data_IF_585286427579
#
_entry.id   IF_585286427579
#
_cell.length_a   1.000
_cell.length_b   1.000
_cell.length_c   1.000
_cell.angle_alpha   90.00
_cell.angle_beta   90.00
_cell.angle_gamma   90.00
#
_symmetry.space_group_name_H-M   'P 1'
#
loop_
_entity.id
_entity.type
_entity.pdbx_description
1 polymer ?
#
# COMPACT_ATOMS: atom_id res chain seq x y z
N UNK A 1 16.72 7.70 8.31
CA UNK A 1 15.29 7.34 8.44
C UNK A 1 15.13 6.12 7.69
N UNK A 2 14.70 5.36 9.06
CA UNK A 2 14.84 3.91 8.52
C UNK A 2 13.26 3.94 7.59
N UNK A 3 13.93 3.69 6.08
CA UNK A 3 13.08 4.14 4.92
C UNK A 3 11.90 2.42 5.58
N UNK A 4 10.93 2.64 5.65
CA UNK A 4 9.60 2.03 6.44
C UNK A 4 9.37 1.17 4.69
N UNK A 5 9.28 -0.27 4.46
CA UNK A 5 8.90 -1.25 3.70
C UNK A 5 7.97 -0.99 2.99
N UNK A 6 7.70 -1.15 1.35
CA UNK A 6 6.78 -0.79 0.59
C UNK A 6 5.32 -1.15 1.53
N UNK A 7 5.34 -2.00 2.45
CA UNK A 7 4.28 -2.95 2.58
C UNK A 7 3.82 -2.06 3.76
N UNK A 8 5.07 -1.30 4.43
CA UNK A 8 4.15 -0.38 5.39
C UNK A 8 3.99 0.63 4.87
N UNK A 9 4.53 1.37 3.88
CA UNK A 9 3.80 2.27 3.48
C UNK A 9 2.53 2.14 2.71
N UNK A 10 2.19 1.26 2.04
CA UNK A 10 1.15 0.44 1.69
C UNK A 10 -0.01 0.38 2.85
N UNK A 11 0.50 0.09 3.85
CA UNK A 11 -0.41 -0.05 5.06
C UNK A 11 -0.81 1.63 5.41
N UNK A 12 0.10 2.43 5.49
CA UNK A 12 -0.26 3.45 5.93
C UNK A 12 -0.88 4.56 4.86
N UNK A 13 -0.93 4.07 3.64
CA UNK A 13 -1.89 4.95 2.72
C UNK A 13 -2.97 4.61 2.62
N UNK A 14 -3.00 3.19 2.58
CA UNK A 14 -4.90 2.27 2.93
C UNK A 14 -5.40 3.08 3.89
N UNK A 15 -5.12 3.11 4.72
CA UNK A 15 -5.44 3.67 6.48
C UNK A 15 -6.16 5.17 6.40
N UNK A 16 -5.51 5.76 5.19
CA UNK A 16 -5.54 7.05 4.96
C UNK A 16 -7.41 6.82 4.28
N UNK A 17 -7.58 6.45 3.94
CA UNK A 17 -9.45 6.03 3.42
C UNK A 17 -9.95 4.80 4.21
N UNK A 18 -10.91 5.77 4.83
CA UNK A 18 -11.82 5.18 6.14
C UNK A 18 -12.97 4.87 5.60
N UNK A 19 -13.57 5.18 3.93
CA UNK A 19 -14.19 4.41 3.50
C UNK A 19 -14.17 3.07 2.74
N UNK A 20 -15.13 3.15 1.90
CA UNK A 20 -15.04 1.62 0.86
C UNK A 20 -13.74 1.60 0.23
N UNK A 21 -13.08 2.75 -0.10
CA UNK A 21 -11.69 2.40 -1.43
C UNK A 21 -10.61 1.59 -0.59
N UNK A 22 -10.43 2.37 1.08
CA UNK A 22 -9.75 1.35 1.54
C UNK A 22 -9.41 -0.08 1.93
N UNK A 23 -11.02 0.11 2.17
CA UNK A 23 -11.62 -1.78 2.41
C UNK A 23 -11.56 -2.43 1.05
N UNK A 24 -11.60 -1.93 -0.20
CA UNK A 24 -11.28 -2.95 -1.32
C UNK A 24 -10.59 -2.71 -1.69
N UNK A 25 -9.37 -1.86 -1.92
CA UNK A 25 -7.55 -2.08 -2.10
C UNK A 25 -7.13 -3.07 -0.91
N UNK A 26 -7.61 -3.02 -0.20
CA UNK A 26 -6.78 -3.89 0.99
C UNK A 26 -7.11 -5.28 0.81
N UNK A 27 -8.50 -5.36 0.13
CA UNK A 27 -8.89 -7.19 -0.52
C UNK A 27 -7.81 -7.65 -1.69
N UNK A 28 -7.81 -6.65 -2.38
CA UNK A 28 -7.16 -6.82 -3.93
C UNK A 28 -6.05 -6.96 -3.51
N UNK A 29 -5.37 -6.25 -2.42
CA UNK A 29 -3.65 -6.95 -2.13
C UNK A 29 -3.58 -7.92 -1.48
N UNK A 30 -4.66 -8.48 -0.89
CA UNK A 30 -4.44 -9.90 -0.44
C UNK A 30 -5.15 -10.94 -1.39
N UNK A 31 -5.35 -10.54 -2.41
CA UNK A 31 -5.57 -11.51 -3.31
C UNK A 31 -4.78 -11.44 -3.98
N UNK A 32 -3.99 -10.57 -4.48
CA UNK A 32 -2.87 -10.62 -5.62
C UNK A 32 -2.00 -11.00 -4.95
N UNK A 33 -1.35 -10.84 -3.24
CA UNK A 33 -0.45 -11.74 -2.30
C UNK A 33 -0.67 -13.40 -2.68
N UNK A 34 -1.92 -13.55 -2.43
CA UNK A 34 -2.10 -15.19 -2.47
C UNK A 34 -2.26 -15.68 -4.06
N UNK A 35 -2.43 -15.11 -5.15
CA UNK A 35 -2.12 -15.34 -6.30
C UNK A 35 -0.32 -15.46 -6.61
N UNK A 36 0.13 -14.69 -5.85
CA UNK A 36 1.84 -14.84 -6.43
C UNK A 36 2.15 -14.34 -5.18
N UNK A 37 2.91 -14.83 -3.98
CA UNK A 37 3.34 -15.08 -3.02
C UNK A 37 5.11 -13.83 -3.22
N UNK A 38 5.83 -14.06 -4.49
CA UNK A 38 6.87 -13.43 -4.50
C UNK A 38 6.70 -12.34 -5.28
N UNK A 39 5.62 -11.96 -5.43
CA UNK A 39 5.36 -10.41 -6.04
C UNK A 39 6.19 -9.16 -5.00
N UNK A 40 6.67 -8.38 -5.31
CA UNK A 40 7.35 -7.15 -4.78
C UNK A 40 6.09 -5.93 -4.64
N UNK A 41 6.13 -5.11 -3.53
CA UNK A 41 5.30 -3.85 -3.04
C UNK A 41 6.41 -3.02 -3.32
N UNK A 42 5.98 -1.40 -4.41
CA UNK A 42 6.10 0.05 -4.43
C UNK A 42 5.57 0.12 -4.44
N UNK A 43 5.92 1.91 -4.21
CA UNK A 43 4.98 2.77 -3.63
C UNK A 43 5.91 3.99 -5.00
N UNK A 44 5.35 4.41 -5.70
CA UNK A 44 5.46 5.53 -6.78
C UNK A 44 5.32 6.75 -6.90
N UNK A 45 6.00 7.81 -7.43
CA UNK A 45 5.31 8.90 -7.36
C UNK A 45 5.14 9.26 -6.55
N UNK A 46 6.32 9.86 -5.01
CA UNK A 46 6.21 10.11 -3.85
C UNK A 46 6.43 11.83 -4.23
N UNK A 47 5.46 12.62 -4.10
CA UNK A 47 6.07 14.46 -4.35
C UNK A 47 5.74 15.10 -2.57
N UNK A 48 6.48 16.13 -2.97
CA UNK A 48 6.50 17.17 -1.41
C UNK A 48 4.82 16.86 -0.80
N UNK A 49 3.86 17.44 -2.28
CA UNK A 49 2.63 17.67 -1.30
C UNK A 49 2.12 16.37 -1.47
N UNK A 50 2.27 15.17 -1.62
CA UNK A 50 1.83 14.18 -1.34
C UNK A 50 3.40 13.02 -0.83
N UNK A 51 3.59 13.38 0.63
CA UNK A 51 4.49 12.75 1.13
C UNK A 51 4.91 10.93 0.79
N UNK A 52 3.20 10.15 0.90
CA UNK A 52 2.96 9.16 0.87
C UNK A 52 3.24 8.47 -0.69
#
# INVERSE_FOLDING_TARGET
MEDKSAAQQIHAILKKYDDWRGEMLSRLRALIKQADPAFVEEVKWKKPSRPE
#
